data_IF_142348908256
#
_entry.id   IF_142348908256
#
_cell.length_a   1.000
_cell.length_b   1.000
_cell.length_c   1.000
_cell.angle_alpha   90.00
_cell.angle_beta   90.00
_cell.angle_gamma   90.00
#
_symmetry.space_group_name_H-M   'P 1'
#
loop_
_entity.id
_entity.type
_entity.pdbx_description
1 polymer ?
#
# COMPACT_ATOMS: atom_id res chain seq x y z
N UNK A 1 17.33 4.35 8.97
CA UNK A 1 16.67 5.22 10.51
C UNK A 1 15.48 5.39 10.25
N UNK A 2 14.81 4.99 11.26
CA UNK A 2 12.90 5.63 11.39
C UNK A 2 12.95 6.93 12.44
N UNK A 3 12.38 7.58 12.54
CA UNK A 3 12.45 8.85 13.23
C UNK A 3 10.78 9.36 12.62
N UNK A 4 10.69 10.22 14.26
CA UNK A 4 9.20 10.72 14.32
C UNK A 4 9.25 12.29 14.00
N UNK A 5 8.17 12.53 13.50
CA UNK A 5 7.89 14.34 13.21
C UNK A 5 6.65 14.28 13.76
N UNK A 6 6.41 15.12 14.18
CA UNK A 6 4.90 16.16 14.77
C UNK A 6 3.74 16.27 14.00
N UNK A 7 2.64 16.14 13.90
CA UNK A 7 2.08 16.59 12.35
C UNK A 7 2.11 17.75 11.77
N UNK A 8 2.49 18.68 13.20
CA UNK A 8 2.73 20.09 13.22
C UNK A 8 3.59 20.49 12.37
N UNK A 9 4.76 20.08 12.14
CA UNK A 9 5.97 20.54 11.60
C UNK A 9 5.49 20.30 10.26
N UNK A 10 4.66 19.14 9.35
CA UNK A 10 4.44 19.14 8.46
C UNK A 10 3.41 19.79 8.03
N UNK A 11 2.61 20.34 8.76
CA UNK A 11 1.23 20.95 8.76
C UNK A 11 2.00 22.50 8.26
N UNK A 12 2.80 22.80 8.88
CA UNK A 12 3.71 24.19 8.82
C UNK A 12 4.39 24.39 7.36
N UNK A 13 4.50 23.13 6.69
CA UNK A 13 5.09 22.89 5.28
C UNK A 13 4.24 23.07 4.76
N UNK A 14 2.76 22.57 4.59
CA UNK A 14 1.64 22.53 3.47
C UNK A 14 1.31 23.91 3.35
N UNK A 15 1.32 24.36 4.39
CA UNK A 15 0.98 26.34 4.89
C UNK A 15 1.47 26.88 4.05
N UNK A 16 2.74 26.40 3.52
CA UNK A 16 3.81 27.54 2.77
C UNK A 16 3.39 27.24 0.92
N UNK A 17 2.83 25.88 0.91
CA UNK A 17 2.65 26.02 -0.42
C UNK A 17 2.11 26.69 -1.59
N UNK A 18 2.41 27.41 -2.36
CA UNK A 18 1.91 28.18 -3.21
C UNK A 18 0.66 27.93 -4.00
N UNK A 19 -0.68 28.57 -4.36
CA UNK A 19 -1.15 29.00 -4.98
C UNK A 19 -1.10 28.34 -6.61
N UNK A 20 0.72 28.55 -7.01
CA UNK A 20 1.04 28.24 -8.14
C UNK A 20 1.02 26.97 -8.31
N UNK A 21 2.22 26.33 -6.57
CA UNK A 21 2.14 24.87 -7.22
C UNK A 21 0.35 24.35 -7.04
N UNK A 22 -0.55 24.62 -6.40
CA UNK A 22 -1.58 23.69 -6.20
C UNK A 22 -2.29 23.87 -7.73
N UNK A 23 -2.30 24.88 -8.13
CA UNK A 23 -2.27 25.23 -9.53
C UNK A 23 -1.97 24.27 -10.58
N UNK A 24 -0.35 23.75 -10.81
CA UNK A 24 0.15 23.08 -11.44
C UNK A 24 0.03 21.60 -11.35
N UNK A 25 -0.71 21.33 -10.01
CA UNK A 25 -0.82 19.88 -9.42
C UNK A 25 -2.18 19.28 -9.84
N UNK A 26 -3.13 20.36 -9.82
CA UNK A 26 -4.88 20.45 -9.78
C UNK A 26 -4.79 19.54 -11.55
N UNK A 27 -3.67 20.97 -12.51
CA UNK A 27 -3.66 20.68 -13.52
C UNK A 27 -2.94 19.24 -14.45
N UNK A 28 -2.42 19.18 -13.44
CA UNK A 28 -1.72 17.23 -13.70
C UNK A 28 -2.86 15.99 -13.41
N UNK A 29 -3.13 16.93 -12.25
CA UNK A 29 -4.82 15.64 -12.09
C UNK A 29 -5.46 15.38 -13.35
N UNK A 30 -5.91 16.00 -13.56
CA UNK A 30 -6.87 16.34 -15.00
C UNK A 30 -6.30 15.80 -15.97
N UNK A 31 -4.78 16.29 -16.36
CA UNK A 31 -4.09 15.48 -17.48
C UNK A 31 -3.77 13.36 -17.38
N UNK A 32 -4.19 13.54 -16.14
CA UNK A 32 -3.47 11.90 -15.54
C UNK A 32 -4.62 10.85 -15.08
N UNK A 33 -5.71 11.86 -14.62
CA UNK A 33 -6.97 10.93 -14.04
C UNK A 33 -7.74 11.49 -14.85
N UNK A 34 -9.13 10.59 -14.37
CA UNK A 34 -10.48 10.85 -14.47
C UNK A 34 -11.10 11.73 -13.22
N UNK A 35 -11.42 12.97 -13.49
CA UNK A 35 -11.75 13.71 -12.67
C UNK A 35 -13.31 14.27 -12.20
N UNK A 36 -13.82 13.58 -11.38
CA UNK A 36 -15.30 13.37 -10.85
C UNK A 36 -15.82 14.67 -11.03
N UNK A 37 -16.92 15.14 -11.73
CA UNK A 37 -17.50 15.95 -12.13
C UNK A 37 -17.82 17.56 -10.71
N UNK A 38 -17.90 16.70 -9.73
CA UNK A 38 -18.04 17.46 -8.34
C UNK A 38 -16.38 18.31 -8.15
N UNK A 39 -15.23 17.35 -8.61
CA UNK A 39 -13.81 18.17 -8.33
C UNK A 39 -13.82 18.92 -9.54
N UNK A 40 -13.80 18.96 -10.43
CA UNK A 40 -13.54 19.42 -11.82
C UNK A 40 -13.57 20.92 -11.31
N UNK A 41 -12.92 21.91 -12.03
CA UNK A 41 -13.11 23.79 -11.94
C UNK A 41 -14.25 24.04 -12.33
N UNK A 42 -14.80 24.78 -10.97
CA UNK A 42 -16.24 25.28 -10.73
C UNK A 42 -17.50 24.35 -10.48
N UNK A 43 -16.82 22.84 -9.94
CA UNK A 43 -17.40 21.72 -8.93
C UNK A 43 -17.36 22.15 -7.90
N UNK A 44 -19.00 21.62 -7.14
CA UNK A 44 -19.03 22.05 -5.58
C UNK A 44 -17.93 21.55 -5.03
N UNK A 45 -16.80 20.47 -5.11
CA UNK A 45 -16.44 19.94 -4.24
C UNK A 45 -14.61 20.33 -4.81
N UNK A 46 -14.27 21.05 -5.75
CA UNK A 46 -13.02 21.52 -6.45
C UNK A 46 -12.35 21.97 -5.19
N UNK A 47 -12.59 22.62 -3.89
CA UNK A 47 -11.73 23.40 -2.84
C UNK A 47 -10.99 22.14 -2.53
N UNK A 48 -11.78 20.79 -2.23
CA UNK A 48 -11.36 19.69 -1.67
C UNK A 48 -9.92 18.81 -2.33
N UNK A 49 -10.27 18.82 -3.71
CA UNK A 49 -9.35 18.59 -4.53
C UNK A 49 -7.87 19.74 -4.52
N UNK A 50 -7.87 20.82 -4.38
CA UNK A 50 -7.04 22.08 -3.71
C UNK A 50 -6.08 21.32 -2.64
N UNK A 51 -7.15 20.95 -1.92
CA UNK A 51 -6.52 20.70 -0.36
C UNK A 51 -5.71 19.36 -0.64
N UNK A 52 -6.21 18.41 -1.15
CA UNK A 52 -5.75 17.57 -1.35
C UNK A 52 -4.33 17.57 -2.06
N UNK A 53 -4.23 18.61 -3.25
CA UNK A 53 -2.91 18.97 -3.94
C UNK A 53 -2.21 19.42 -2.86
N UNK A 54 -2.45 20.66 -2.24
CA UNK A 54 -1.40 21.34 -1.32
C UNK A 54 -1.13 20.65 -0.03
N UNK A 55 -1.61 19.69 0.47
CA UNK A 55 -1.35 18.38 1.13
C UNK A 55 0.33 17.20 -0.08
N UNK A 56 -0.29 17.11 -0.91
CA UNK A 56 0.78 16.49 -1.80
C UNK A 56 2.19 17.70 -1.70
N UNK A 57 1.56 18.54 -2.20
CA UNK A 57 2.79 19.52 -2.53
C UNK A 57 3.99 19.87 -1.01
N UNK A 58 3.29 19.86 -0.10
CA UNK A 58 4.04 20.06 1.64
C UNK A 58 4.43 19.08 1.87
N UNK A 59 3.85 17.30 1.56
CA UNK A 59 4.57 16.11 1.87
C UNK A 59 5.94 15.86 1.09
N UNK A 60 5.40 16.63 -0.27
CA UNK A 60 6.83 16.56 -1.51
C UNK A 60 7.82 17.62 -0.89
N UNK A 61 7.27 18.69 -0.57
CA UNK A 61 8.76 19.36 -0.30
C UNK A 61 9.58 18.88 1.06
N UNK A 62 8.46 18.51 2.07
CA UNK A 62 9.02 18.00 3.43
C UNK A 62 10.30 16.62 2.98
N UNK A 63 9.15 15.49 2.48
CA UNK A 63 10.09 14.80 2.28
C UNK A 63 11.77 14.92 1.43
N UNK A 64 11.72 15.66 0.55
CA UNK A 64 12.77 16.14 -0.04
C UNK A 64 13.41 17.17 0.81
N UNK A 65 13.18 17.78 1.24
CA UNK A 65 14.39 18.60 2.43
C UNK A 65 14.99 17.72 3.24
N UNK A 66 14.15 16.86 3.75
CA UNK A 66 14.43 15.69 4.95
C UNK A 66 15.36 14.86 4.03
N UNK A 67 15.59 14.38 2.43
CA UNK A 67 16.14 13.35 1.45
C UNK A 67 15.56 11.64 2.24
N UNK A 68 13.87 11.76 3.13
CA UNK A 68 13.38 10.92 3.25
C UNK A 68 12.55 9.62 2.06
N UNK A 69 13.13 8.51 2.08
CA UNK A 69 13.07 7.90 1.00
C UNK A 69 11.47 6.91 1.33
N UNK A 70 10.67 6.89 2.17
CA UNK A 70 9.23 6.20 2.77
C UNK A 70 8.44 7.65 3.99
N UNK A 71 7.75 7.00 4.28
CA UNK A 71 7.15 7.69 5.23
C UNK A 71 5.78 6.47 6.09
N UNK A 72 4.92 7.51 6.68
CA UNK A 72 3.49 7.48 7.75
C UNK A 72 2.71 7.96 7.52
N UNK A 73 1.78 7.85 7.86
CA UNK A 73 0.91 8.47 8.94
C UNK A 73 0.10 8.21 9.69
N UNK A 74 -0.69 8.76 10.59
CA UNK A 74 -1.93 8.39 11.33
C UNK A 74 -3.16 8.97 11.28
N UNK A 75 -4.45 8.11 11.17
CA UNK A 75 -5.81 8.97 11.10
C UNK A 75 -5.97 8.87 12.66
N UNK A 76 -4.92 9.15 13.64
CA UNK A 76 -5.32 9.70 14.98
C UNK A 76 -4.92 10.47 15.17
N UNK A 77 -3.84 11.13 14.30
CA UNK A 77 -3.06 12.31 14.68
C UNK A 77 -3.15 13.36 13.32
N UNK A 78 -4.69 13.94 13.08
CA UNK A 78 -4.41 14.16 11.53
C UNK A 78 -4.65 15.90 12.35
N UNK A 79 -3.62 16.76 13.41
CA UNK A 79 -4.22 18.22 13.86
C UNK A 79 -3.81 19.08 12.70
N UNK A 80 -4.60 19.67 12.44
CA UNK A 80 -3.96 21.25 11.57
C UNK A 80 -3.99 20.55 10.20
N UNK A 81 -4.62 19.08 9.52
CA UNK A 81 -4.42 18.37 8.26
C UNK A 81 -6.23 18.95 7.48
N UNK A 82 -6.27 19.31 6.68
CA UNK A 82 -7.52 19.52 6.30
C UNK A 82 -8.41 18.21 6.16
N UNK A 83 -7.66 17.19 5.28
CA UNK A 83 -8.08 15.95 5.20
C UNK A 83 -7.27 14.46 5.46
N UNK A 84 -7.52 13.77 5.46
CA UNK A 84 -6.52 12.23 5.78
C UNK A 84 -5.45 12.73 4.33
N UNK A 85 -4.48 12.39 4.51
CA UNK A 85 -3.52 11.83 2.90
C UNK A 85 -4.26 10.74 1.82
N UNK A 86 -5.18 11.06 0.91
CA UNK A 86 -5.23 10.34 -0.02
C UNK A 86 -4.53 10.09 -1.12
N UNK A 87 -5.00 10.87 -2.08
CA UNK A 87 -4.10 11.14 -3.34
C UNK A 87 -3.05 11.38 -3.34
N UNK A 88 -2.72 12.40 -2.49
CA UNK A 88 -1.46 12.52 -2.11
C UNK A 88 0.17 11.18 -1.54
N UNK A 89 -0.57 9.99 -1.09
CA UNK A 89 0.11 9.47 -0.45
C UNK A 89 -0.30 8.34 -1.96
N UNK A 90 -0.89 8.05 -2.30
CA UNK A 90 -1.22 7.56 -3.92
C UNK A 90 -0.05 7.54 -4.90
N UNK A 91 0.11 9.27 -5.04
CA UNK A 91 1.14 9.84 -6.10
C UNK A 91 2.46 9.56 -5.31
N UNK A 92 2.75 9.66 -4.62
CA UNK A 92 4.06 9.46 -3.61
C UNK A 92 4.42 8.70 -3.82
N UNK A 93 3.65 7.52 -3.72
CA UNK A 93 4.37 6.09 -3.83
C UNK A 93 4.51 5.46 -5.56
N UNK A 94 3.63 6.24 -5.92
CA UNK A 94 3.86 6.10 -7.50
C UNK A 94 5.43 6.68 -8.02
N UNK A 95 5.71 7.68 -7.11
CA UNK A 95 6.87 8.86 -7.64
C UNK A 95 8.02 7.21 -6.46
N UNK A 96 7.62 6.60 -6.13
CA UNK A 96 8.59 5.23 -5.76
C UNK A 96 8.69 6.02 -4.05
N UNK A 97 8.50 6.74 -3.06
CA UNK A 97 8.39 6.28 -2.09
C UNK A 97 8.00 5.15 -1.40
N UNK A 98 8.46 4.69 -0.51
CA UNK A 98 7.82 3.43 0.64
C UNK A 98 6.53 4.00 1.14
N UNK A 99 5.76 3.56 1.79
CA UNK A 99 4.28 3.94 2.51
C UNK A 99 3.94 2.86 3.22
N UNK A 100 3.63 3.29 4.65
CA UNK A 100 2.88 1.90 5.61
C UNK A 100 2.13 3.12 6.47
N UNK A 101 0.45 2.63 6.41
CA UNK A 101 -0.10 3.49 7.12
C UNK A 101 -0.66 3.06 8.57
N UNK A 102 -1.16 3.98 9.30
CA UNK A 102 -1.44 4.04 10.79
C UNK A 102 0.00 3.62 11.47
N UNK A 103 1.11 4.41 11.15
CA UNK A 103 2.57 4.47 11.94
C UNK A 103 3.39 3.37 11.63
N UNK A 104 2.64 2.19 10.21
CA UNK A 104 3.64 1.11 9.89
C UNK A 104 4.54 1.47 9.30
N UNK A 105 5.87 1.93 9.89
CA UNK A 105 7.35 1.98 9.11
C UNK A 105 8.25 0.75 9.03
N UNK A 106 7.69 -0.58 9.45
CA UNK A 106 8.15 -1.72 8.54
C UNK A 106 7.72 -2.27 6.87
N UNK A 107 6.23 -1.59 7.09
CA UNK A 107 5.66 -1.85 5.84
C UNK A 107 5.96 -0.74 4.61
N UNK A 108 6.45 0.30 5.07
CA UNK A 108 6.82 1.61 4.78
C UNK A 108 8.35 1.53 3.80
N UNK A 109 8.83 0.67 4.91
CA UNK A 109 10.19 0.05 4.39
C UNK A 109 10.50 -0.37 3.63
N UNK A 110 10.08 -1.90 3.69
CA UNK A 110 9.27 -2.90 2.87
C UNK A 110 9.04 -2.31 1.10
N UNK A 111 7.78 -1.37 1.20
CA UNK A 111 7.86 -0.87 -0.23
C UNK A 111 8.45 -0.26 -0.69
N UNK A 112 9.29 0.55 0.40
CA UNK A 112 10.60 1.29 -0.78
C UNK A 112 11.08 -0.01 -0.95
N UNK A 113 11.94 -0.67 -0.32
CA UNK A 113 12.82 -1.61 -0.77
C UNK A 113 12.40 -2.31 -2.36
N UNK A 114 11.18 -2.79 -2.13
CA UNK A 114 10.50 -3.63 -3.10
C UNK A 114 10.67 -2.29 -4.70
N UNK A 115 10.13 -1.38 -4.09
CA UNK A 115 10.10 -0.38 -5.14
C UNK A 115 11.41 -0.12 -6.23
N UNK A 116 12.43 -0.07 -5.12
CA UNK A 116 13.80 -0.17 -5.77
C UNK A 116 14.25 -1.50 -6.44
N UNK A 117 13.63 -2.48 -5.58
CA UNK A 117 13.98 -4.12 -6.25
C UNK A 117 13.51 -4.15 -7.86
N UNK A 118 12.41 -3.78 -7.78
CA UNK A 118 11.62 -3.07 -9.74
C UNK A 118 12.44 -1.83 -10.30
N UNK A 119 12.73 -1.32 -9.75
CA UNK A 119 13.61 -0.43 -11.14
C UNK A 119 13.93 -0.79 -12.27
N UNK A 120 13.26 0.02 -13.40
CA UNK A 120 13.33 -0.60 -14.58
C UNK A 120 12.49 -1.49 -15.20
N UNK A 121 11.76 -2.70 -14.32
CA UNK A 121 10.72 -3.35 -14.36
C UNK A 121 9.16 -2.82 -14.73
N UNK A 122 8.59 -3.38 -15.96
CA UNK A 122 7.72 -2.92 -16.09
C UNK A 122 6.40 -3.10 -14.91
N UNK A 123 5.58 -2.53 -14.60
CA UNK A 123 4.49 -2.99 -14.31
C UNK A 123 4.89 -1.99 -12.62
N UNK A 124 3.97 -2.56 -11.51
CA UNK A 124 4.24 -1.21 -9.97
C UNK A 124 4.21 -2.80 -9.02
N UNK A 125 4.79 -2.17 -7.67
CA UNK A 125 4.00 -2.50 -6.59
C UNK A 125 3.88 -1.54 -5.38
N UNK A 126 2.50 -1.78 -4.17
CA UNK A 126 2.15 -1.28 -3.71
C UNK A 126 1.79 -1.34 -2.17
N UNK A 127 1.85 -0.49 -1.76
CA UNK A 127 0.91 -1.07 -0.11
C UNK A 127 -0.10 -1.61 -0.35
N UNK A 128 -0.69 -2.68 0.76
CA UNK A 128 -1.98 -3.40 0.66
C UNK A 128 -2.70 -4.20 1.49
N UNK A 129 -3.32 -4.25 2.25
CA UNK A 129 -4.26 -4.93 3.37
C UNK A 129 -4.95 -5.86 2.55
N UNK A 130 -5.25 -7.03 3.38
CA UNK A 130 -6.46 -7.81 3.15
C UNK A 130 -7.70 -7.64 3.47
N UNK A 131 -8.35 -6.93 2.71
CA UNK A 131 -9.32 -6.07 3.91
C UNK A 131 -10.98 -7.17 3.68
N UNK A 132 -11.11 -7.97 2.63
CA UNK A 132 -12.41 -8.65 3.38
C UNK A 132 -12.09 -10.15 2.24
N UNK A 133 -13.43 -11.10 2.56
CA UNK A 133 -13.52 -12.16 1.63
C UNK A 133 -14.78 -13.00 0.78
N UNK A 134 -14.33 -13.47 0.31
CA UNK A 134 -15.55 -14.18 -1.15
C UNK A 134 -15.20 -15.56 -0.49
N UNK A 135 -15.78 -16.11 0.23
CA UNK A 135 -15.90 -17.87 0.67
C UNK A 135 -17.03 -18.66 -0.38
N UNK A 136 -17.12 -18.51 -1.48
CA UNK A 136 -17.34 -19.29 -2.62
C UNK A 136 -16.61 -20.74 -2.73
N UNK A 137 -16.93 -21.85 -2.76
CA UNK A 137 -16.40 -22.67 -2.65
C UNK A 137 -15.26 -23.16 -3.79
N UNK A 138 -15.99 -22.83 -4.79
CA UNK A 138 -15.21 -22.73 -6.08
C UNK A 138 -14.69 -21.83 -6.60
N UNK A 139 -14.80 -20.53 -6.54
CA UNK A 139 -14.08 -19.29 -5.83
C UNK A 139 -13.47 -18.26 -4.98
N UNK A 140 -13.01 -19.23 -3.85
CA UNK A 140 -12.59 -18.11 -2.50
C UNK A 140 -11.86 -17.24 -3.02
N UNK A 141 -11.65 -15.67 -2.55
CA UNK A 141 -10.81 -14.73 -3.16
C UNK A 141 -10.88 -13.94 -1.77
N UNK A 142 -9.58 -13.28 -1.64
CA UNK A 142 -9.40 -12.06 -0.83
C UNK A 142 -9.67 -10.40 -1.72
N UNK A 143 -10.04 -9.92 -0.97
CA UNK A 143 -10.06 -8.44 -1.38
C UNK A 143 -9.41 -7.86 -0.68
N UNK A 144 -8.22 -7.09 -1.30
CA UNK A 144 -7.65 -6.17 -1.10
C UNK A 144 -8.01 -4.93 -1.48
N UNK A 145 -7.42 -4.15 -0.65
CA UNK A 145 -7.43 -2.54 -0.50
C UNK A 145 -6.60 -1.94 0.74
N UNK A 146 -7.11 -0.48 0.51
CA UNK A 146 -6.55 0.15 2.25
C UNK A 146 -7.85 1.56 2.32
N UNK A 147 -7.92 2.21 3.36
CA UNK A 147 -8.89 3.53 3.05
C UNK A 147 -8.75 4.03 2.68
N UNK A 148 -7.64 4.52 1.71
CA UNK A 148 -7.43 5.46 0.37
C UNK A 148 -6.11 4.98 -0.07
N UNK A 149 -5.18 4.59 0.24
CA UNK A 149 -3.63 4.58 0.05
C UNK A 149 -3.58 3.31 -1.03
N UNK A 150 -3.66 3.08 -2.13
CA UNK A 150 -3.38 2.09 -2.88
C UNK A 150 -2.45 2.47 -4.24
N UNK A 151 -1.48 2.34 -4.44
CA UNK A 151 -0.96 3.15 -5.78
C UNK A 151 -0.92 3.01 -6.84
N UNK A 152 -1.32 3.74 -7.74
CA UNK A 152 -2.16 3.83 -8.88
C UNK A 152 -0.57 3.27 -9.49
N UNK A 153 0.68 2.83 -9.30
CA UNK A 153 1.74 1.81 -10.37
C UNK A 153 1.19 0.66 -10.32
N UNK A 154 -0.43 0.16 -9.90
CA UNK A 154 -0.42 -0.80 -10.12
C UNK A 154 -2.18 -0.77 -10.99
N UNK A 155 -2.59 0.28 -11.52
CA UNK A 155 -3.66 0.14 -12.03
C UNK A 155 -3.92 -0.51 -13.18
N UNK A 156 -4.96 -1.21 -13.39
CA UNK A 156 -5.73 -1.75 -14.72
C UNK A 156 -5.85 0.01 -15.01
N UNK A 157 -5.54 0.63 -16.57
CA UNK A 157 -6.43 1.24 -16.67
C UNK A 157 -6.28 2.75 -16.04
N UNK A 158 -7.10 3.56 -16.43
CA UNK A 158 -6.85 5.25 -16.43
C UNK A 158 -7.69 5.33 -14.44
N UNK A 159 -7.11 5.60 -13.51
CA UNK A 159 -7.90 5.98 -12.27
C UNK A 159 -8.53 7.32 -12.66
N UNK A 160 -9.79 6.88 -11.25
CA UNK A 160 -10.59 7.78 -11.17
C UNK A 160 -10.45 8.38 -10.33
N UNK A 161 -10.35 10.06 -10.42
CA UNK A 161 -9.73 10.73 -8.85
C UNK A 161 -11.45 11.45 -8.36
N UNK A 162 -11.69 10.63 -7.06
CA UNK A 162 -12.83 10.79 -6.42
C UNK A 162 -12.88 11.45 -4.96
N UNK A 163 -14.23 11.45 -4.61
CA UNK A 163 -14.07 12.26 -3.33
C UNK A 163 -15.33 11.62 -2.27
N UNK A 164 -15.33 11.18 -1.56
CA UNK A 164 -16.21 9.97 -0.64
C UNK A 164 -15.67 10.17 0.35
N UNK A 165 -16.95 10.34 1.68
CA UNK A 165 -17.09 10.60 3.02
C UNK A 165 -15.98 9.44 3.59
N UNK A 166 -15.07 9.79 4.39
CA UNK A 166 -14.55 9.10 5.37
C UNK A 166 -14.73 9.46 6.54
N UNK A 167 -15.81 8.62 7.45
CA UNK A 167 -15.45 8.66 9.28
C UNK A 167 -14.42 8.46 10.37
N UNK A 168 -13.35 7.85 9.35
CA UNK A 168 -11.89 7.31 10.37
C UNK A 168 -11.20 8.65 10.27
N UNK A 169 -10.75 9.37 11.44
CA UNK A 169 -9.67 10.30 11.47
C UNK A 169 -10.54 11.55 11.83
N UNK A 170 -12.22 11.29 11.33
CA UNK A 170 -12.97 12.98 12.05
C UNK A 170 -12.61 13.86 11.16
N UNK A 171 -11.90 13.88 9.80
CA UNK A 171 -11.77 14.98 8.72
C UNK A 171 -12.51 15.17 7.90
N UNK A 172 -12.89 16.21 6.77
CA UNK A 172 -13.54 16.60 5.78
C UNK A 172 -13.21 15.51 4.75
N UNK A 173 -14.13 15.03 3.72
CA UNK A 173 -13.87 13.73 2.55
C UNK A 173 -12.87 14.04 1.58
N UNK A 174 -12.14 12.89 2.13
CA UNK A 174 -10.84 13.25 1.48
C UNK A 174 -10.78 12.77 -0.50
N UNK A 175 -9.83 13.35 -0.81
CA UNK A 175 -9.77 12.94 -2.30
C UNK A 175 -9.16 11.60 -2.19
N UNK A 176 -9.13 10.55 -3.47
CA UNK A 176 -8.59 9.60 -3.50
C UNK A 176 -8.45 8.94 -5.07
N UNK A 177 -7.48 8.13 -5.26
CA UNK A 177 -7.56 7.71 -6.59
C UNK A 177 -8.98 6.29 -6.59
N UNK A 178 -9.56 6.02 -7.55
CA UNK A 178 -10.07 4.46 -7.35
C UNK A 178 -9.59 3.69 -9.39
N UNK A 179 -9.89 2.51 -8.71
CA UNK A 179 -8.99 1.88 -10.02
C UNK A 179 -9.21 0.61 -9.36
N UNK A 180 -9.38 -0.73 -10.74
CA UNK A 180 -8.53 -2.14 -10.27
C UNK A 180 -7.15 -2.47 -10.92
N UNK A 181 -6.90 -3.70 -10.01
CA UNK A 181 -5.68 -3.97 -10.79
C UNK A 181 -6.01 -5.07 -11.68
N UNK A 182 -4.86 -5.09 -12.52
CA UNK A 182 -4.79 -6.20 -14.02
C UNK A 182 -4.55 -7.46 -12.69
N UNK A 183 -5.07 -8.62 -13.52
CA UNK A 183 -5.45 -10.25 -13.37
C UNK A 183 -3.62 -10.54 -13.53
N UNK A 184 -3.25 -11.87 -13.23
CA UNK A 184 -2.02 -12.19 -13.46
C UNK A 184 -1.26 -12.66 -12.22
N UNK A 185 -0.16 -13.33 -11.87
CA UNK A 185 0.42 -14.03 -11.25
C UNK A 185 1.40 -12.60 -9.88
N UNK A 186 0.60 -12.65 -8.86
CA UNK A 186 1.22 -11.55 -7.96
C UNK A 186 2.31 -11.70 -6.98
N UNK A 187 2.81 -11.42 -5.86
CA UNK A 187 2.90 -11.50 -4.42
C UNK A 187 2.26 -10.77 -3.54
N UNK A 188 2.10 -11.12 -2.00
CA UNK A 188 1.89 -10.11 -0.95
C UNK A 188 3.13 -10.61 0.29
N UNK A 189 3.69 -9.27 0.30
CA UNK A 189 5.59 -9.56 1.52
C UNK A 189 5.09 -8.93 2.18
N UNK A 190 5.40 -9.46 3.31
CA UNK A 190 5.10 -9.05 5.36
C UNK A 190 6.00 -9.22 5.58
N UNK A 191 6.93 -7.84 6.76
CA UNK A 191 8.23 -8.10 7.19
C UNK A 191 7.74 -8.02 8.81
N UNK A 192 7.84 -8.96 9.38
CA UNK A 192 7.44 -9.13 11.15
C UNK A 192 8.57 -9.19 12.19
N UNK A 193 8.62 -8.24 13.26
CA UNK A 193 10.14 -8.18 14.28
C UNK A 193 8.92 -9.33 15.46
N UNK A 194 9.95 -10.23 15.05
CA UNK A 194 9.36 -11.39 16.08
C UNK A 194 10.30 -10.94 17.65
N UNK A 195 10.85 -9.98 17.91
CA UNK A 195 11.42 -9.65 19.03
C UNK A 195 12.93 -9.61 19.48
N UNK A 196 13.65 -11.11 18.78
CA UNK A 196 15.09 -10.76 18.66
C UNK A 196 15.44 -10.98 17.54
N UNK A 197 14.39 -10.57 16.23
CA UNK A 197 14.69 -11.15 14.38
C UNK A 197 14.09 -10.39 13.82
N UNK A 198 14.06 -10.48 12.49
CA UNK A 198 13.10 -10.19 11.60
C UNK A 198 12.67 -11.50 10.95
N UNK A 199 11.36 -11.32 10.71
CA UNK A 199 11.17 -12.35 9.18
C UNK A 199 10.37 -11.87 8.23
N UNK A 200 11.00 -12.52 6.57
CA UNK A 200 9.97 -11.78 5.37
C UNK A 200 9.26 -13.44 5.12
N UNK A 201 7.70 -13.06 5.08
CA UNK A 201 6.84 -13.23 4.49
C UNK A 201 6.73 -13.15 3.21
N UNK A 202 6.49 -14.34 2.78
CA UNK A 202 5.98 -14.29 1.34
C UNK A 202 4.66 -15.06 0.75
N UNK A 203 3.53 -14.15 0.63
CA UNK A 203 2.51 -15.50 -0.32
C UNK A 203 2.48 -15.71 -1.66
N UNK A 204 2.91 -16.01 -2.46
CA UNK A 204 2.49 -16.26 -3.77
C UNK A 204 1.09 -15.92 -4.11
N UNK A 205 0.53 -15.25 -4.79
CA UNK A 205 -1.22 -15.04 -5.21
C UNK A 205 -1.25 -15.19 -6.76
N UNK A 206 -2.67 -15.37 -7.07
CA UNK A 206 -3.13 -15.11 -8.58
C UNK A 206 -4.22 -13.78 -8.64
N UNK A 207 -3.95 -12.67 -8.76
CA UNK A 207 -4.86 -12.11 -9.03
C UNK A 207 -5.68 -12.20 -10.11
N UNK A 208 -6.70 -11.47 -9.98
CA UNK A 208 -8.23 -11.81 -10.51
C UNK A 208 -8.98 -10.51 -11.12
N UNK A 209 -9.32 -10.67 -11.83
CA UNK A 209 -10.22 -9.63 -12.48
C UNK A 209 -11.40 -9.35 -11.89
N UNK A 210 -12.01 -7.77 -11.47
CA UNK A 210 -13.27 -8.22 -10.84
C UNK A 210 -14.77 -9.18 -12.17
N UNK A 211 -15.75 -9.72 -11.43
CA UNK A 211 -16.43 -10.46 -12.41
C UNK A 211 -17.57 -9.27 -12.63
N UNK A 212 -17.93 -8.48 -11.37
CA UNK A 212 -19.08 -7.68 -11.41
C UNK A 212 -18.38 -6.22 -10.90
N UNK A 213 -19.18 -4.73 -11.51
CA UNK A 213 -19.04 -3.38 -11.41
C UNK A 213 -19.11 -3.25 -9.49
N UNK A 214 -18.35 -2.88 -9.09
CA UNK A 214 -18.04 -2.37 -7.42
C UNK A 214 -18.07 -0.83 -7.13
N UNK A 215 -19.73 -0.70 -7.91
CA UNK A 215 -20.02 0.74 -7.80
C UNK A 215 -19.91 1.94 -6.28
N UNK A 216 -20.21 0.70 -5.35
CA UNK A 216 -20.25 1.62 -3.98
C UNK A 216 -19.16 1.49 -3.33
N UNK A 217 -17.91 0.82 -3.66
CA UNK A 217 -16.78 0.25 -3.50
C UNK A 217 -16.03 2.23 -3.66
N UNK A 218 -15.58 2.60 -2.48
CA UNK A 218 -15.32 3.79 -2.80
C UNK A 218 -13.34 4.37 -3.10
N UNK A 219 -13.16 2.46 -3.02
CA UNK A 219 -11.53 2.64 -2.94
C UNK A 219 -11.16 1.90 -3.94
N UNK A 220 -9.71 2.27 -4.44
CA UNK A 220 -9.25 1.26 -5.55
C UNK A 220 -8.81 -0.33 -4.75
N UNK A 221 -8.54 -0.98 -5.39
CA UNK A 221 -9.01 -2.76 -5.01
C UNK A 221 -8.26 -3.58 -5.98
N UNK A 222 -7.72 -4.82 -5.40
CA UNK A 222 -7.35 -5.89 -6.10
C UNK A 222 -8.22 -7.23 -5.62
N UNK A 223 -8.85 -8.28 -6.47
CA UNK A 223 -9.26 -9.28 -5.82
C UNK A 223 -8.12 -10.55 -6.25
N UNK A 224 -6.92 -11.34 -5.32
CA UNK A 224 -6.93 -12.69 -5.69
C UNK A 224 -7.51 -13.97 -4.80
N UNK A 225 -6.76 -15.02 -5.50
CA UNK A 225 -6.26 -16.41 -5.24
C UNK A 225 -5.16 -16.52 -4.26
N UNK A 226 -4.99 -16.65 -2.71
CA UNK A 226 -4.07 -16.85 -2.42
C UNK A 226 -3.38 -18.38 -2.44
N UNK A 227 -1.98 -18.76 -2.81
CA UNK A 227 -1.99 -20.07 -2.65
C UNK A 227 -1.64 -21.00 -1.72
N UNK A 228 -1.38 -21.70 -1.22
CA UNK A 228 -2.05 -23.06 -2.16
C UNK A 228 -3.37 -22.54 -2.78
N UNK A 229 -3.75 -22.49 -1.32
CA UNK A 229 -5.35 -22.12 -1.57
C UNK A 229 -6.22 -21.29 -0.45
N UNK A 230 -7.44 -20.75 -0.38
CA UNK A 230 -7.79 -20.20 0.28
C UNK A 230 -7.60 -20.51 2.06
N UNK A 231 -7.86 -21.84 2.51
CA UNK A 231 -7.79 -22.34 3.14
C UNK A 231 -6.28 -22.31 4.01
N UNK A 232 -5.48 -23.28 3.27
CA UNK A 232 -4.03 -23.34 3.63
C UNK A 232 -3.42 -22.43 3.53
N UNK A 233 -3.21 -21.21 2.84
CA UNK A 233 -2.82 -19.87 2.50
C UNK A 233 -2.94 -18.93 4.03
N UNK A 234 -4.27 -18.83 3.72
CA UNK A 234 -4.15 -17.80 5.35
C UNK A 234 -3.79 -18.43 6.37
N UNK A 235 -3.91 -20.26 6.90
CA UNK A 235 -3.61 -20.65 7.68
C UNK A 235 -2.20 -20.89 8.09
N UNK A 236 -1.69 -20.67 6.60
CA UNK A 236 -0.20 -20.75 7.01
C UNK A 236 0.13 -19.17 7.10
N UNK A 237 -0.10 -18.48 6.72
CA UNK A 237 0.25 -16.66 6.79
C UNK A 237 -0.09 -16.51 8.65
N UNK A 238 -1.08 -17.24 9.39
CA UNK A 238 -1.51 -16.85 10.85
C UNK A 238 -0.56 -17.66 11.38
N UNK A 239 -0.10 -18.96 11.34
CA UNK A 239 0.95 -19.51 11.60
C UNK A 239 2.61 -18.86 11.57
N UNK A 240 2.76 -18.42 10.61
CA UNK A 240 3.79 -17.66 10.18
C UNK A 240 3.96 -16.23 11.26
N UNK A 241 2.75 -15.49 11.71
CA UNK A 241 2.62 -14.27 12.27
C UNK A 241 2.58 -13.21 11.40
N UNK A 242 2.40 -13.44 10.10
CA UNK A 242 2.17 -12.28 9.00
C UNK A 242 1.09 -11.48 9.20
N UNK A 243 1.49 -9.57 9.10
CA UNK A 243 0.82 -8.71 9.08
C UNK A 243 -0.45 -8.54 8.19
N UNK A 244 -1.39 -7.78 8.68
CA UNK A 244 -2.30 -7.87 7.55
C UNK A 244 -1.83 -6.75 6.66
N UNK A 245 -0.77 -5.67 6.93
CA UNK A 245 0.04 -4.96 6.10
C UNK A 245 0.85 -5.60 5.13
N UNK A 246 0.89 -5.99 4.00
CA UNK A 246 1.96 -6.04 3.08
C UNK A 246 2.33 -5.17 2.20
N UNK A 247 3.18 -5.62 1.63
CA UNK A 247 3.60 -4.84 0.07
C UNK A 247 3.17 -6.06 -1.27
N UNK A 248 1.82 -5.29 -1.79
CA UNK A 248 1.82 -6.28 -2.73
C UNK A 248 2.64 -5.90 -4.38
N UNK A 249 2.89 -7.15 -5.15
CA UNK A 249 3.32 -6.46 -6.30
C UNK A 249 2.92 -8.03 -7.47
N UNK A 250 3.11 -7.19 -8.55
CA UNK A 250 3.06 -7.89 -9.96
C UNK A 250 4.42 -7.92 -11.16
N UNK A 251 5.46 -6.99 -10.73
CA UNK A 251 6.64 -7.04 -11.16
C UNK A 251 7.56 -7.39 -10.25
N UNK A 252 7.45 -8.10 -9.18
CA UNK A 252 8.90 -9.03 -8.46
C UNK A 252 8.69 -10.21 -8.61
N UNK A 253 9.61 -10.91 -8.10
CA UNK A 253 9.77 -12.08 -7.34
C UNK A 253 9.72 -12.77 -6.48
N UNK A 254 9.20 -14.02 -6.11
CA UNK A 254 9.61 -14.48 -4.19
C UNK A 254 10.97 -14.72 -4.17
N UNK A 255 11.62 -15.05 -5.80
CA UNK A 255 13.19 -15.64 -5.54
C UNK A 255 13.89 -14.11 -5.35
N UNK A 256 13.66 -13.08 -5.83
CA UNK A 256 14.10 -11.95 -5.44
C UNK A 256 13.90 -11.77 -3.76
N UNK A 257 13.00 -11.95 -3.94
CA UNK A 257 12.95 -11.40 -2.36
C UNK A 257 13.20 -12.51 -0.79
N UNK A 258 13.65 -13.80 -1.58
CA UNK A 258 14.29 -14.74 -1.17
C UNK A 258 15.69 -14.15 -1.08
N UNK A 259 16.16 -13.77 -2.34
CA UNK A 259 17.72 -13.00 -2.50
C UNK A 259 17.77 -12.04 -1.30
N UNK A 260 17.43 -11.41 -1.28
CA UNK A 260 17.06 -9.90 -0.16
C UNK A 260 17.00 -10.19 1.23
N UNK A 261 16.42 -11.37 1.24
CA UNK A 261 16.13 -12.01 2.65
C UNK A 261 17.86 -12.94 3.41
N UNK A 262 18.21 -13.68 2.28
CA UNK A 262 19.96 -13.82 2.18
C UNK A 262 20.77 -12.84 2.93
N UNK A 263 20.95 -11.92 1.92
CA UNK A 263 21.54 -10.58 1.72
C UNK A 263 21.52 -9.89 3.38
N UNK A 264 20.16 -9.59 3.79
CA UNK A 264 20.16 -9.10 5.03
C UNK A 264 19.77 -9.97 5.70
N UNK A 265 19.98 -11.30 5.64
CA UNK A 265 20.70 -11.95 6.90
C UNK A 265 19.59 -12.21 7.91
N UNK A 266 18.09 -12.36 6.96
CA UNK A 266 16.74 -12.85 7.65
C UNK A 266 15.82 -13.76 7.57
N UNK A 267 14.91 -14.01 7.85
CA UNK A 267 14.02 -15.35 8.17
C UNK A 267 13.50 -15.10 6.94
N UNK A 268 13.19 -16.25 5.98
CA UNK A 268 12.38 -15.86 4.68
C UNK A 268 11.27 -17.70 4.62
N UNK A 269 10.23 -16.77 4.83
CA UNK A 269 9.04 -17.93 4.94
C UNK A 269 8.02 -17.60 3.88
N UNK A 270 8.18 -18.73 2.71
CA UNK A 270 7.36 -18.65 1.49
C UNK A 270 5.98 -19.54 1.33
N UNK A 271 4.95 -19.08 0.88
CA UNK A 271 3.86 -20.03 1.00
C UNK A 271 3.66 -19.79 -0.56
N UNK A 272 3.87 -21.12 -1.44
CA UNK A 272 2.93 -20.77 -2.33
C UNK A 272 2.81 -22.23 -2.47
N UNK A 273 2.40 -22.71 -4.11
CA UNK A 273 1.10 -23.71 -4.49
C UNK A 273 1.41 -25.37 -4.21
N UNK A 274 2.98 -25.37 -3.46
CA UNK A 274 2.91 -26.74 -2.94
C UNK A 274 3.31 -26.87 -1.19
N UNK A 275 2.71 -25.20 -0.56
CA UNK A 275 3.18 -25.68 0.88
C UNK A 275 2.13 -26.22 1.39
N UNK A 276 2.81 -27.14 2.46
CA UNK A 276 1.19 -28.24 3.32
C UNK A 276 1.75 -27.40 4.76
N UNK A 277 0.52 -27.64 5.82
CA UNK A 277 0.30 -26.90 6.73
C UNK A 277 1.72 -27.67 7.52
N UNK A 278 1.34 -28.90 7.68
CA UNK A 278 2.51 -29.45 8.17
C UNK A 278 4.12 -29.53 8.14
N UNK A 279 4.69 -29.22 7.07
CA UNK A 279 5.87 -29.06 6.41
C UNK A 279 5.71 -27.36 6.79
N UNK A 280 5.20 -26.29 6.69
CA UNK A 280 5.34 -25.14 7.14
C UNK A 280 5.91 -24.88 8.33
N UNK A 281 4.52 -26.19 9.11
CA UNK A 281 4.98 -26.24 11.01
C UNK A 281 6.67 -26.52 11.32
N UNK A 282 6.97 -27.42 10.32
CA UNK A 282 8.22 -28.17 10.40
C UNK A 282 9.33 -26.82 10.45
N UNK A 283 9.44 -25.99 9.47
CA UNK A 283 10.54 -24.95 8.79
C UNK A 283 10.16 -23.87 9.76
N UNK A 284 9.33 -23.66 10.16
CA UNK A 284 8.70 -22.75 11.32
C UNK A 284 9.79 -23.07 12.60
N UNK A 285 10.00 -24.34 13.11
CA UNK A 285 10.27 -24.76 13.97
C UNK A 285 11.80 -24.81 13.96
N UNK A 286 12.28 -25.44 12.77
CA UNK A 286 13.81 -25.64 12.36
C UNK A 286 14.37 -24.36 12.54
N UNK A 287 13.59 -23.15 11.90
CA UNK A 287 14.22 -21.54 11.16
C UNK A 287 14.57 -20.89 12.96
N UNK A 288 13.32 -21.25 13.59
CA UNK A 288 14.10 -20.83 15.04
C UNK A 288 15.16 -20.92 15.71
N UNK A 289 15.42 -22.26 15.40
CA UNK A 289 16.17 -22.92 16.16
C UNK A 289 17.65 -22.07 15.49
N UNK A 290 17.75 -22.28 14.46
CA UNK A 290 18.52 -21.57 13.38
C UNK A 290 18.98 -19.74 13.43
N UNK A 291 17.57 -19.04 13.36
CA UNK A 291 17.91 -17.92 13.38
C UNK A 291 17.79 -16.81 15.45
N UNK A 292 17.02 -18.17 15.73
CA UNK A 292 16.79 -17.31 17.17
C UNK A 292 18.21 -17.48 18.14
N UNK A 293 18.97 -17.84 17.80
CA UNK A 293 20.64 -17.78 18.30
C UNK A 293 21.41 -16.55 18.00
N UNK A 294 21.17 -16.00 16.89
CA UNK A 294 22.12 -14.92 16.38
C UNK A 294 21.44 -13.49 17.29
#
# INVERSE_FOLDING_TARGET
>A
AVNGYGVGDLVKVINQASDADVDKLVAEYGDLYEISPTLRKGGAQHHALREAAKIEAGMRAFLQAGNFKGFTDTFEDLHGLAQLPGIAVQRLMAEGYGFGAEGDWKTAALVRAMKVMAAGLPGGNSFMEDYTYHFDPANAMVLGAHMLEICPSIAHGKPSCEIHPLGIGGKPDPVRLVFNVAAGPALNASIVDMGNRFRLLVNEVEAVAPAHDLPKLPVARVLWKPYPNMTDGCAAWILAGGAHHTCYSQNITSEQLSDFAEMAGIEFVHIHKDTTIPQLKNELRWNDLYYGRS
#
